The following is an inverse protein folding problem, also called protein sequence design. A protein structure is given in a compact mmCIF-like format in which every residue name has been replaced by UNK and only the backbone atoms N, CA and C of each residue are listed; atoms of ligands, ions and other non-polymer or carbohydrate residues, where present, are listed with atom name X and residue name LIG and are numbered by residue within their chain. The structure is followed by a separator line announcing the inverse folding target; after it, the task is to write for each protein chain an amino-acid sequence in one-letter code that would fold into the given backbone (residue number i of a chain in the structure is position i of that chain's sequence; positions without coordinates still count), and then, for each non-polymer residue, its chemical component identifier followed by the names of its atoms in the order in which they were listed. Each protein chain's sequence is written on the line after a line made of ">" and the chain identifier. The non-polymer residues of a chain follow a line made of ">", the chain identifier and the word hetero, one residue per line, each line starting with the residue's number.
data_IF_642822510874
#
_entry.id   IF_642822510874
#
_cell.length_a   1.000
_cell.length_b   1.000
_cell.length_c   1.000
_cell.angle_alpha   90.00
_cell.angle_beta   90.00
_cell.angle_gamma   90.00
#
_symmetry.space_group_name_H-M   'P 1'
#
loop_
_entity.id
_entity.type
_entity.pdbx_description
1 polymer ?
#
# COMPACT_ATOMS: atom_id res chain seq x y z
N UNK A 1 -14.77 36.16 -5.04
CA UNK A 1 -14.87 34.57 -3.71
C UNK A 1 -15.82 34.00 -4.26
N UNK A 2 -15.31 32.10 -4.76
CA UNK A 2 -15.75 31.70 -5.15
C UNK A 2 -16.99 30.93 -4.41
N UNK A 3 -18.22 30.53 -4.59
CA UNK A 3 -19.37 29.83 -4.35
C UNK A 3 -19.40 28.60 -3.86
N UNK A 4 -18.28 28.18 -4.38
CA UNK A 4 -17.69 26.56 -3.70
C UNK A 4 -17.30 26.66 -2.52
N UNK A 5 -16.42 27.54 -1.95
CA UNK A 5 -15.46 27.51 -0.59
C UNK A 5 -16.33 27.40 0.60
N UNK A 6 -17.98 27.82 0.31
CA UNK A 6 -18.46 28.13 1.47
C UNK A 6 -19.84 26.65 1.53
N UNK A 7 -19.81 25.96 0.22
CA UNK A 7 -20.37 24.49 0.46
C UNK A 7 -19.54 23.46 0.91
N UNK A 8 -18.12 23.61 0.83
CA UNK A 8 -17.41 22.37 1.15
C UNK A 8 -17.30 22.48 2.78
N UNK A 9 -16.98 23.85 3.20
CA UNK A 9 -16.77 23.76 4.54
C UNK A 9 -18.03 23.57 5.33
N UNK A 10 -19.19 24.05 4.64
CA UNK A 10 -20.65 23.44 5.22
C UNK A 10 -20.67 21.74 5.46
N UNK A 11 -20.24 21.12 4.54
CA UNK A 11 -20.32 19.92 4.58
C UNK A 11 -19.00 19.33 5.63
N UNK A 12 -18.16 19.66 5.88
CA UNK A 12 -17.57 19.35 6.48
C UNK A 12 -17.28 19.68 7.89
N UNK A 13 -18.22 20.38 8.48
CA UNK A 13 -18.67 21.04 9.79
C UNK A 13 -19.86 20.54 10.01
N UNK A 14 -20.86 19.85 8.88
CA UNK A 14 -21.37 19.34 9.16
C UNK A 14 -21.37 17.85 9.46
N UNK A 15 -20.19 16.98 9.14
CA UNK A 15 -19.56 15.57 9.74
C UNK A 15 -18.98 15.75 10.71
N UNK A 16 -18.48 16.77 11.17
CA UNK A 16 -17.80 17.08 12.21
C UNK A 16 -18.77 17.50 13.98
N UNK A 17 -19.30 18.46 13.20
CA UNK A 17 -20.65 18.68 14.12
C UNK A 17 -21.70 17.09 14.37
N UNK A 18 -21.95 16.52 13.72
CA UNK A 18 -22.79 14.90 13.34
C UNK A 18 -21.76 14.29 14.17
N UNK A 19 -20.57 14.05 14.26
CA UNK A 19 -19.81 13.31 14.79
C UNK A 19 -19.79 13.47 16.26
N UNK A 20 -19.66 14.96 16.64
CA UNK A 20 -19.62 15.71 17.84
C UNK A 20 -21.14 15.06 18.97
N UNK A 21 -22.42 14.95 18.18
CA UNK A 21 -23.82 14.93 18.76
C UNK A 21 -23.46 13.56 18.68
N UNK A 22 -23.30 12.66 17.66
CA UNK A 22 -23.11 11.07 18.17
C UNK A 22 -22.59 10.72 19.20
N UNK A 23 -21.56 11.14 19.56
CA UNK A 23 -20.99 10.83 21.22
C UNK A 23 -21.48 11.72 22.03
N UNK A 24 -22.40 12.53 22.32
CA UNK A 24 -22.43 12.94 23.35
C UNK A 24 -23.78 13.45 23.32
N UNK A 25 -24.66 12.55 22.79
CA UNK A 25 -26.34 12.54 22.48
C UNK A 25 -27.12 11.06 23.52
N UNK A 26 -28.23 11.50 24.03
CA UNK A 26 -28.78 10.25 24.80
C UNK A 26 -29.23 8.75 24.38
N UNK A 27 -28.57 7.69 24.59
CA UNK A 27 -28.44 6.18 23.54
C UNK A 27 -30.39 6.51 23.25
N UNK A 28 -31.62 7.24 23.04
CA UNK A 28 -32.54 6.59 22.42
C UNK A 28 -33.43 7.63 21.05
N UNK A 29 -32.23 8.31 20.86
CA UNK A 29 -32.45 8.51 19.15
C UNK A 29 -31.45 8.30 17.96
N UNK A 30 -30.66 6.88 18.36
CA UNK A 30 -29.78 6.46 17.42
C UNK A 30 -30.06 5.06 16.29
N UNK A 31 -31.25 4.58 17.19
CA UNK A 31 -31.81 3.31 16.53
C UNK A 31 -32.09 4.05 14.76
N UNK A 32 -32.65 4.80 14.94
CA UNK A 32 -33.68 5.52 13.54
C UNK A 32 -32.58 6.02 12.21
N UNK A 33 -32.08 6.96 12.88
CA UNK A 33 -30.91 7.38 12.05
C UNK A 33 -30.12 6.60 11.11
N UNK A 34 -29.21 5.19 11.99
CA UNK A 34 -28.40 4.44 11.61
C UNK A 34 -28.94 3.49 11.19
N UNK A 35 -30.41 3.18 10.72
CA UNK A 35 -31.02 2.40 10.08
C UNK A 35 -31.06 2.60 8.37
N UNK A 36 -31.42 4.10 8.47
CA UNK A 36 -31.40 4.46 6.83
C UNK A 36 -29.64 5.38 6.22
N UNK A 37 -28.51 4.72 6.66
CA UNK A 37 -27.37 5.17 6.29
C UNK A 37 -26.62 3.66 6.37
N UNK A 38 -26.92 2.73 6.67
CA UNK A 38 -26.41 1.33 6.21
C UNK A 38 -27.22 0.83 5.27
N UNK A 39 -28.59 1.15 4.87
CA UNK A 39 -28.97 0.92 3.36
C UNK A 39 -28.79 1.89 2.14
N UNK A 40 -27.85 2.87 1.98
CA UNK A 40 -27.40 3.51 0.85
C UNK A 40 -25.67 3.28 1.02
N UNK A 41 -24.90 2.65 1.55
CA UNK A 41 -23.88 1.91 2.31
C UNK A 41 -23.91 0.38 1.27
N UNK A 42 -25.02 -0.22 1.51
CA UNK A 42 -25.30 -1.33 1.05
C UNK A 42 -25.03 -1.45 -0.05
N UNK A 43 -26.27 -0.35 -1.03
CA UNK A 43 -26.21 0.00 -2.28
C UNK A 43 -24.82 -0.22 -2.98
N UNK A 44 -23.83 0.39 -2.52
CA UNK A 44 -22.42 0.93 -3.14
C UNK A 44 -21.69 -0.62 -3.69
N UNK A 45 -21.97 -1.64 -2.85
CA UNK A 45 -20.86 -3.02 -2.94
C UNK A 45 -21.93 -4.03 -3.64
N UNK A 46 -21.84 -3.95 -5.19
CA UNK A 46 -22.64 -4.93 -5.76
C UNK A 46 -21.34 -5.72 -6.14
N UNK A 47 -21.36 -7.02 -4.98
CA UNK A 47 -19.90 -7.83 -5.13
C UNK A 47 -19.26 -8.02 -6.18
N UNK A 48 -18.19 -7.62 -6.81
CA UNK A 48 -17.52 -8.30 -7.94
C UNK A 48 -16.83 -10.02 -7.14
N UNK A 49 -17.74 -10.67 -7.97
CA UNK A 49 -17.50 -12.11 -7.78
C UNK A 49 -15.76 -12.51 -8.03
N UNK A 50 -14.99 -13.19 -7.27
CA UNK A 50 -13.86 -13.82 -7.42
C UNK A 50 -13.47 -14.26 -8.73
N UNK A 51 -12.15 -12.72 -9.35
CA UNK A 51 -11.69 -13.22 -10.21
C UNK A 51 -10.75 -14.17 -10.50
N UNK A 52 -10.23 -15.39 -11.31
CA UNK A 52 -9.04 -16.35 -11.46
C UNK A 52 -8.23 -15.58 -11.73
N UNK A 53 -6.77 -15.90 -10.59
CA UNK A 53 -5.80 -15.22 -10.80
C UNK A 53 -5.33 -14.82 -12.11
N UNK A 54 -4.61 -13.92 -13.10
CA UNK A 54 -4.55 -14.09 -14.14
C UNK A 54 -3.39 -14.19 -14.51
N UNK A 55 -2.37 -15.46 -15.04
CA UNK A 55 -1.14 -15.00 -15.18
C UNK A 55 -0.85 -14.78 -16.01
N UNK A 56 -0.29 -13.48 -16.04
CA UNK A 56 0.66 -12.23 -16.59
C UNK A 56 1.68 -13.57 -17.05
N UNK A 57 1.99 -12.77 -18.35
CA UNK A 57 3.12 -12.82 -19.25
C UNK A 57 4.23 -12.83 -18.34
N UNK A 58 4.84 -13.53 -17.46
CA UNK A 58 6.49 -13.66 -17.05
C UNK A 58 7.07 -13.21 -18.05
N UNK A 59 8.02 -12.23 -18.03
CA UNK A 59 9.39 -11.96 -18.93
C UNK A 59 10.26 -13.06 -18.75
N UNK A 60 10.35 -13.89 -19.89
CA UNK A 60 11.41 -15.07 -19.59
C UNK A 60 12.52 -14.33 -19.97
N UNK A 61 13.52 -14.53 -18.53
CA UNK A 61 14.64 -13.66 -18.63
C UNK A 61 14.54 -12.37 -18.38
N UNK A 62 13.85 -12.03 -17.13
CA UNK A 62 13.92 -10.69 -16.12
C UNK A 62 13.61 -11.61 -15.02
N UNK A 63 14.56 -12.56 -14.64
CA UNK A 63 14.93 -12.72 -13.35
C UNK A 63 15.52 -11.62 -12.64
N UNK A 64 15.07 -10.71 -12.18
CA UNK A 64 15.36 -10.12 -11.00
C UNK A 64 16.33 -10.65 -9.53
N UNK A 65 17.36 -10.54 -10.80
CA UNK A 65 18.91 -10.96 -9.95
C UNK A 65 18.68 -9.70 -9.54
N UNK A 66 17.83 -9.05 -8.49
CA UNK A 66 18.54 -8.74 -7.61
C UNK A 66 19.30 -9.90 -6.50
N UNK A 67 20.84 -9.65 -7.02
CA UNK A 67 21.17 -10.41 -5.99
C UNK A 67 20.37 -10.13 -4.08
N UNK A 68 19.51 -11.18 -4.30
CA UNK A 68 18.77 -11.72 -2.94
C UNK A 68 19.94 -12.72 -2.59
N UNK A 69 21.02 -12.26 -2.40
CA UNK A 69 21.57 -12.53 -1.16
C UNK A 69 21.26 -11.74 -0.18
N UNK A 70 19.37 -11.89 -0.08
CA UNK A 70 18.72 -11.92 0.93
C UNK A 70 19.42 -12.64 2.38
N UNK A 71 20.33 -11.46 3.19
CA UNK A 71 21.42 -11.74 4.37
C UNK A 71 20.12 -12.43 4.94
N UNK A 72 21.08 -13.86 5.13
CA UNK A 72 20.75 -14.84 5.46
C UNK A 72 19.76 -14.87 6.67
N UNK A 73 18.61 -14.18 7.07
CA UNK A 73 17.40 -13.70 7.38
C UNK A 73 16.99 -14.90 8.29
N UNK A 74 16.72 -16.18 8.34
CA UNK A 74 16.53 -17.57 8.85
C UNK A 74 17.56 -18.45 9.14
N UNK A 75 18.85 -17.98 8.85
CA UNK A 75 20.15 -18.66 9.47
C UNK A 75 20.00 -18.59 10.92
N UNK A 76 19.53 -19.60 12.14
CA UNK A 76 19.53 -19.43 13.25
C UNK A 76 20.79 -18.72 14.12
N UNK A 77 22.22 -19.07 13.22
CA UNK A 77 23.35 -18.74 13.84
C UNK A 77 23.53 -17.03 13.42
N UNK A 78 22.95 -16.68 12.24
CA UNK A 78 22.78 -14.60 12.31
C UNK A 78 21.84 -14.15 13.61
N UNK A 79 21.27 -14.67 14.06
CA UNK A 79 20.12 -14.22 14.81
C UNK A 79 20.75 -14.72 16.50
N UNK A 80 21.39 -15.76 16.39
CA UNK A 80 22.36 -15.75 17.87
C UNK A 80 23.52 -15.07 17.77
N UNK A 81 24.08 -14.68 16.66
CA UNK A 81 25.59 -13.87 16.88
C UNK A 81 25.23 -12.45 17.16
N UNK A 82 23.88 -11.86 17.26
CA UNK A 82 24.02 -10.25 16.94
C UNK A 82 22.83 -9.90 17.79
N UNK A 83 23.34 -9.47 19.11
CA UNK A 83 22.32 -8.87 20.26
C UNK A 83 20.93 -8.30 20.21
N UNK A 84 21.29 -7.76 19.38
CA UNK A 84 20.02 -6.94 18.78
C UNK A 84 18.78 -7.80 18.09
N UNK A 85 18.94 -8.27 17.31
CA UNK A 85 18.27 -9.54 17.06
C UNK A 85 17.95 -10.70 17.81
N UNK A 86 18.49 -10.88 18.95
CA UNK A 86 18.29 -11.87 19.98
C UNK A 86 17.19 -10.89 21.32
N UNK A 87 17.38 -9.73 20.81
CA UNK A 87 16.76 -8.72 21.65
C UNK A 87 15.13 -9.13 21.36
N UNK A 88 15.07 -8.70 19.16
CA UNK A 88 13.63 -9.04 18.86
C UNK A 88 12.84 -10.44 19.42
N UNK A 89 13.48 -11.31 19.58
CA UNK A 89 12.74 -12.58 19.68
C UNK A 89 12.62 -12.59 21.51
N UNK A 90 13.66 -12.11 22.50
CA UNK A 90 12.82 -11.87 23.57
C UNK A 90 11.90 -11.08 23.52
N UNK A 91 11.43 -9.84 23.35
CA UNK A 91 10.80 -9.19 22.94
C UNK A 91 9.29 -9.96 22.51
N UNK A 92 9.47 -10.48 21.72
CA UNK A 92 8.11 -11.50 21.63
C UNK A 92 7.41 -12.59 22.35
N UNK A 93 8.74 -12.93 23.33
CA UNK A 93 8.22 -13.84 24.17
C UNK A 93 8.41 -13.14 25.92
N UNK A 94 8.39 -12.31 25.98
CA UNK A 94 8.43 -11.08 27.16
C UNK A 94 7.24 -10.56 27.75
N UNK A 95 6.23 -10.98 27.11
CA UNK A 95 4.91 -10.80 27.71
C UNK A 95 4.46 -9.45 28.07
N UNK A 96 5.29 -8.64 27.56
CA UNK A 96 5.49 -6.88 28.00
C UNK A 96 4.49 -5.87 28.30
N UNK A 97 3.80 -4.92 28.98
CA UNK A 97 3.32 -3.76 28.59
C UNK A 97 4.00 -3.88 26.74
N UNK A 98 2.12 -2.95 26.46
CA UNK A 98 2.72 -2.59 24.59
C UNK A 98 3.31 -1.19 24.62
N UNK A 99 3.70 -1.03 26.05
CA UNK A 99 4.24 0.91 25.92
C UNK A 99 5.41 0.42 25.21
N UNK A 100 5.93 -0.64 26.49
CA UNK A 100 7.62 -0.59 26.62
C UNK A 100 8.28 -1.77 25.07
N UNK A 101 7.27 -2.49 25.05
CA UNK A 101 7.03 -3.22 23.47
C UNK A 101 7.82 -2.16 22.15
N UNK A 102 6.57 -1.23 22.19
CA UNK A 102 6.34 0.13 21.40
C UNK A 102 8.21 0.95 21.55
N UNK A 103 8.34 1.04 22.92
CA UNK A 103 9.16 2.00 22.88
C UNK A 103 10.80 1.41 22.33
N UNK A 104 11.20 -0.13 22.74
CA UNK A 104 11.84 -0.93 22.37
C UNK A 104 11.58 -1.25 20.94
N UNK A 105 10.80 -1.33 20.11
CA UNK A 105 10.82 -1.19 18.57
C UNK A 105 10.79 0.10 17.96
N UNK A 106 10.91 1.17 18.27
CA UNK A 106 11.19 2.51 18.27
C UNK A 106 12.54 2.46 18.03
N UNK A 107 13.35 2.27 19.49
CA UNK A 107 14.81 2.21 19.53
C UNK A 107 15.66 1.55 18.48
N UNK A 108 14.95 -0.07 17.92
CA UNK A 108 15.68 -0.84 16.92
C UNK A 108 15.41 -0.47 15.71
N UNK A 109 14.50 0.45 15.49
CA UNK A 109 14.23 0.65 14.07
C UNK A 109 15.23 2.44 13.42
N UNK A 110 15.74 2.71 14.57
CA UNK A 110 16.59 3.48 14.92
C UNK A 110 17.81 3.16 14.55
N UNK A 111 18.24 1.85 14.95
CA UNK A 111 19.41 1.38 14.87
C UNK A 111 20.57 1.61 13.83
N UNK A 112 21.56 2.00 14.06
CA UNK A 112 23.00 2.02 12.46
C UNK A 112 22.55 1.02 11.76
N UNK A 113 22.68 -0.30 12.37
CA UNK A 113 22.63 -1.66 11.37
C UNK A 113 21.29 -1.79 10.63
N UNK A 114 21.34 -1.70 9.33
CA UNK A 114 20.24 -2.03 8.41
C UNK A 114 19.74 -3.51 8.85
N UNK A 115 20.22 -4.51 8.60
CA UNK A 115 19.94 -5.66 9.27
C UNK A 115 18.70 -5.78 10.53
N UNK A 116 19.22 -4.77 11.67
CA UNK A 116 18.81 -4.71 12.51
C UNK A 116 16.90 -4.11 12.27
N UNK A 117 17.25 -2.65 11.58
CA UNK A 117 16.07 -2.12 11.03
C UNK A 117 14.87 -2.84 10.51
N UNK A 118 15.83 -4.01 9.15
CA UNK A 118 15.09 -4.95 8.98
C UNK A 118 14.08 -5.93 8.99
N UNK A 119 14.78 -6.08 10.12
CA UNK A 119 14.33 -7.29 10.98
C UNK A 119 13.44 -6.76 11.92
N UNK A 120 13.32 -5.71 12.20
CA UNK A 120 12.59 -4.66 13.55
C UNK A 120 10.95 -4.81 12.59
N UNK A 121 11.11 -4.31 11.18
CA UNK A 121 10.42 -4.08 10.13
C UNK A 121 9.48 -5.48 9.67
N UNK A 122 9.69 -6.58 9.73
CA UNK A 122 9.44 -7.82 9.43
C UNK A 122 8.82 -8.51 10.69
N UNK A 123 9.34 -7.93 11.94
CA UNK A 123 9.07 -8.48 13.25
C UNK A 123 7.46 -7.78 13.60
N UNK A 124 7.64 -6.35 13.42
CA UNK A 124 6.35 -5.35 13.18
C UNK A 124 5.37 -5.90 12.51
N UNK A 125 5.46 -6.04 11.34
CA UNK A 125 4.68 -6.64 9.77
C UNK A 125 3.54 -7.74 10.11
N UNK A 126 4.53 -8.36 11.66
CA UNK A 126 3.69 -9.70 11.98
C UNK A 126 2.78 -9.29 13.61
N UNK A 127 3.26 -8.08 14.29
CA UNK A 127 2.54 -7.60 15.43
C UNK A 127 1.15 -7.06 14.60
N UNK A 128 -0.25 -7.78 15.43
CA UNK A 128 -1.35 -7.26 14.76
C UNK A 128 -1.43 -6.66 16.25
N UNK A 129 -0.69 -5.04 16.18
CA UNK A 129 -0.76 -4.17 17.46
C UNK A 129 -1.23 -2.97 16.51
N UNK A 130 -1.96 -1.82 17.00
CA UNK A 130 -2.49 -0.39 15.91
C UNK A 130 -1.09 0.52 16.19
N UNK A 131 -0.33 0.26 17.28
CA UNK A 131 0.87 1.25 17.23
C UNK A 131 2.53 0.50 16.83
N UNK A 132 2.02 -0.38 15.58
CA UNK A 132 2.68 -1.11 14.86
C UNK A 132 2.74 -0.07 13.47
N UNK A 133 1.34 0.68 13.35
CA UNK A 133 1.77 1.06 11.89
C UNK A 133 2.51 2.41 12.05
N UNK A 134 2.05 3.11 13.18
CA UNK A 134 2.97 4.40 13.33
C UNK A 134 4.50 3.96 12.73
N UNK A 135 5.14 2.98 13.53
CA UNK A 135 6.65 2.73 13.17
C UNK A 135 6.74 2.38 12.01
N UNK A 136 5.30 1.37 11.26
CA UNK A 136 6.17 1.12 9.55
C UNK A 136 5.78 2.61 8.69
N UNK A 137 5.25 3.88 9.39
CA UNK A 137 5.22 4.50 8.97
C UNK A 137 6.17 5.73 8.64
N UNK A 138 7.15 5.59 10.01
CA UNK A 138 8.07 6.28 10.11
C UNK A 138 9.52 5.61 9.13
N UNK A 139 9.53 4.33 8.77
CA UNK A 139 10.29 3.66 8.21
C UNK A 139 10.49 4.02 7.46
N UNK A 140 9.01 4.36 6.56
CA UNK A 140 9.29 5.28 4.90
C UNK A 140 10.12 6.32 4.48
N UNK A 141 10.51 6.77 5.96
CA UNK A 141 11.66 7.89 5.86
C UNK A 141 13.15 7.41 5.87
N UNK A 142 13.47 5.86 5.96
CA UNK A 142 14.79 5.01 6.19
C UNK A 142 15.92 5.65 4.94
N UNK A 143 16.55 5.93 5.52
CA UNK A 143 17.91 6.39 4.23
C UNK A 143 18.14 5.19 3.48
N UNK A 144 18.23 3.75 3.59
CA UNK A 144 18.04 2.93 2.96
C UNK A 144 16.46 1.90 2.54
N UNK A 145 16.98 2.35 0.44
CA UNK A 145 15.62 1.92 -0.04
C UNK A 145 15.45 0.61 0.57
N UNK A 146 16.04 -0.39 1.02
CA UNK A 146 15.03 -1.72 0.88
C UNK A 146 14.28 -1.84 2.55
N UNK A 147 14.85 -0.87 3.66
CA UNK A 147 14.44 -0.85 4.59
C UNK A 147 12.39 0.16 4.24
N UNK A 148 12.63 0.86 3.64
CA UNK A 148 11.05 1.60 3.08
C UNK A 148 10.68 0.77 2.35
N UNK A 149 11.25 0.11 1.29
CA UNK A 149 11.12 -1.33 0.48
C UNK A 149 9.76 -2.08 1.63
N UNK A 150 10.58 -2.87 2.12
CA UNK A 150 9.93 -3.78 3.57
C UNK A 150 8.69 -2.68 3.99
N UNK A 151 8.75 -1.63 4.38
CA UNK A 151 7.76 -0.88 5.28
C UNK A 151 6.68 -0.62 4.67
N UNK A 152 6.52 -0.81 2.96
CA UNK A 152 5.76 -0.03 2.23
C UNK A 152 4.99 -1.66 2.17
N UNK A 153 5.82 -3.09 1.45
CA UNK A 153 5.17 -4.29 1.68
C UNK A 153 4.28 -4.75 3.08
N UNK A 154 5.25 -4.38 4.00
CA UNK A 154 4.05 -4.40 5.39
C UNK A 154 2.98 -3.56 5.55
N UNK A 155 3.32 -2.16 5.16
CA UNK A 155 1.43 -1.22 4.75
C UNK A 155 0.69 -2.14 3.98
N UNK A 156 0.87 -2.82 2.98
CA UNK A 156 0.14 -2.84 1.73
C UNK A 156 -0.64 -4.45 2.19
N UNK A 157 0.10 -4.76 3.19
CA UNK A 157 -0.67 -6.13 4.02
C UNK A 157 -1.87 -6.16 4.53
N UNK A 158 -1.74 -4.85 5.26
CA UNK A 158 -3.29 -4.33 5.70
C UNK A 158 -4.28 -4.06 5.10
N UNK A 159 -4.21 -4.06 3.66
CA UNK A 159 -5.10 -3.62 2.46
C UNK A 159 -6.45 -2.69 3.10
N UNK A 160 -5.63 -1.47 4.17
CA UNK A 160 -6.81 -0.67 4.33
C UNK A 160 -6.70 0.65 3.19
N UNK A 161 -7.25 0.61 2.40
CA UNK A 161 -6.92 2.25 1.71
C UNK A 161 -6.87 3.63 2.11
N UNK A 162 -6.84 3.52 3.43
CA UNK A 162 -6.39 4.85 4.19
C UNK A 162 -5.24 4.81 3.91
N UNK A 163 -4.43 4.22 3.92
CA UNK A 163 -2.94 3.95 4.00
C UNK A 163 -2.19 4.17 2.63
N UNK A 164 -3.25 4.44 1.68
CA UNK A 164 -2.59 5.15 0.47
C UNK A 164 -1.90 6.69 1.05
N UNK A 165 -2.73 7.17 1.60
CA UNK A 165 -1.92 8.72 2.08
C UNK A 165 -0.73 8.97 2.13
N UNK A 166 -0.16 7.71 3.17
CA UNK A 166 1.11 7.83 3.64
C UNK A 166 2.11 6.51 2.38
N UNK A 167 1.79 5.69 1.40
CA UNK A 167 2.50 5.18 0.44
C UNK A 167 2.45 6.18 -0.79
N UNK A 168 1.59 6.95 -0.97
CA UNK A 168 1.89 8.13 -2.38
C UNK A 168 2.80 8.55 -2.21
N UNK A 169 3.57 9.19 -1.07
CA UNK A 169 4.86 10.08 -1.43
C UNK A 169 6.28 9.04 -1.83
N UNK A 170 6.00 8.03 -2.24
CA UNK A 170 7.19 7.02 -2.23
C UNK A 170 6.66 6.59 -3.75
N UNK A 171 5.74 6.91 -4.18
CA UNK A 171 6.10 7.17 -6.06
C UNK A 171 6.60 7.93 -6.48
N UNK A 172 7.43 9.04 -5.45
CA UNK A 172 8.42 9.91 -6.26
C UNK A 172 9.81 9.73 -5.36
N UNK A 173 9.96 8.65 -4.91
CA UNK A 173 11.36 8.12 -4.54
C UNK A 173 12.23 8.18 -5.32
N UNK A 174 13.55 8.57 -5.25
CA UNK A 174 14.69 8.49 -6.07
C UNK A 174 15.08 7.07 -6.80
N UNK A 175 15.18 6.94 -5.70
CA UNK A 175 15.19 5.04 -5.71
C UNK A 175 14.18 4.55 -6.84
N UNK A 176 14.16 3.68 -7.97
CA UNK A 176 13.69 2.98 -8.54
C UNK A 176 12.75 2.02 -8.09
N UNK A 177 13.40 0.94 -7.19
CA UNK A 177 12.26 0.04 -6.86
C UNK A 177 11.88 0.08 -5.29
N UNK A 178 11.74 1.10 -5.02
CA UNK A 178 10.84 2.11 -4.03
C UNK A 178 10.01 2.26 -4.37
N UNK A 179 9.89 2.90 -5.80
CA UNK A 179 8.90 3.51 -6.54
C UNK A 179 8.31 2.09 -7.04
N UNK A 180 8.83 1.41 -7.60
CA UNK A 180 8.08 -0.07 -7.85
C UNK A 180 7.17 -0.52 -6.79
N UNK A 181 7.90 -0.76 -5.77
CA UNK A 181 7.33 -1.02 -4.10
C UNK A 181 6.24 -0.28 -3.97
N UNK A 182 5.84 1.10 -4.15
CA UNK A 182 4.92 1.78 -3.97
C UNK A 182 3.66 1.61 -5.25
N UNK A 183 3.94 1.31 -6.02
CA UNK A 183 3.12 1.08 -7.11
C UNK A 183 2.45 -0.27 -6.75
N UNK A 184 2.99 -1.50 -6.13
CA UNK A 184 2.14 -2.14 -6.21
C UNK A 184 1.58 -2.21 -4.87
N UNK A 185 2.20 -1.42 -3.86
CA UNK A 185 1.44 -1.70 -2.77
C UNK A 185 0.27 -0.70 -2.98
N UNK A 186 -0.16 0.25 -3.35
CA UNK A 186 -0.99 1.20 -3.83
C UNK A 186 -2.10 0.79 -4.74
N UNK A 187 -1.82 -1.01 -6.08
CA UNK A 187 -2.49 -1.57 -6.66
C UNK A 187 -3.51 -2.79 -6.02
N UNK A 188 -2.72 -3.00 -4.66
CA UNK A 188 -3.18 -4.01 -4.02
C UNK A 188 -4.66 -3.50 -3.50
N UNK A 189 -4.87 -1.93 -3.28
CA UNK A 189 -6.06 -1.36 -2.88
C UNK A 189 -6.85 -1.30 -3.89
N UNK A 190 -7.21 -1.54 -5.10
CA UNK A 190 -8.32 -2.15 -6.22
C UNK A 190 -9.35 -1.09 -6.23
N UNK A 191 -8.68 0.68 -6.44
CA UNK A 191 -9.21 1.48 -6.17
C UNK A 191 -9.49 2.49 -7.01
N UNK A 192 -9.93 3.45 -7.89
CA UNK A 192 -10.05 4.39 -8.70
C UNK A 192 -9.13 5.46 -8.17
N UNK A 193 -9.04 5.82 -6.96
CA UNK A 193 -8.34 6.58 -6.69
C UNK A 193 -6.92 6.09 -6.83
N UNK A 194 -6.60 4.48 -6.49
CA UNK A 194 -5.18 4.32 -6.79
C UNK A 194 -4.75 3.88 -8.24
N UNK A 195 -5.78 4.10 -9.41
CA UNK A 195 -5.20 4.23 -10.62
C UNK A 195 -4.65 5.81 -10.74
N UNK A 196 -5.79 6.14 -9.94
CA UNK A 196 -5.46 8.07 -10.69
C UNK A 196 -3.65 8.45 -9.91
N UNK A 197 -3.42 7.92 -8.77
CA UNK A 197 -2.17 7.84 -7.60
C UNK A 197 -1.18 7.13 -8.92
N UNK A 198 -1.11 6.13 -9.10
CA UNK A 198 -0.06 5.50 -9.82
C UNK A 198 0.06 6.39 -11.69
N UNK A 199 -0.92 7.27 -12.26
CA UNK A 199 -1.13 7.12 -13.03
C UNK A 199 0.24 8.56 -13.82
N UNK A 200 0.65 9.20 -12.95
CA UNK A 200 2.10 9.92 -12.78
C UNK A 200 3.17 9.04 -13.74
N UNK A 201 3.04 7.06 -13.29
CA UNK A 201 4.39 6.46 -13.44
C UNK A 201 4.51 5.77 -14.82
N UNK A 202 2.88 5.69 -15.62
CA UNK A 202 3.29 5.53 -16.46
C UNK A 202 3.99 6.53 -17.77
N UNK A 203 4.44 7.46 -17.11
CA UNK A 203 5.74 8.45 -17.93
C UNK A 203 7.02 8.19 -16.72
N UNK A 204 7.31 7.30 -16.18
CA UNK A 204 8.08 7.22 -15.34
C UNK A 204 9.66 7.28 -16.70
N UNK A 205 10.86 7.74 -16.40
CA UNK A 205 12.17 7.80 -16.95
C UNK A 205 12.43 6.03 -17.15
N UNK A 206 12.30 5.37 -16.18
CA UNK A 206 12.43 4.16 -16.32
C UNK A 206 11.44 3.08 -16.76
N UNK A 207 12.09 2.53 -17.46
CA UNK A 207 10.93 1.36 -18.24
C UNK A 207 10.28 0.49 -17.07
N UNK A 208 11.23 -0.04 -16.18
CA UNK A 208 10.50 -1.28 -15.30
C UNK A 208 9.75 -0.28 -14.30
N UNK A 209 9.56 0.69 -14.33
CA UNK A 209 8.68 1.92 -13.10
C UNK A 209 7.19 1.74 -13.84
N UNK A 210 7.45 1.96 -15.45
CA UNK A 210 6.30 1.72 -16.31
C UNK A 210 5.84 1.13 -16.61
N UNK A 211 6.49 -0.20 -16.10
CA UNK A 211 5.91 -1.22 -16.85
C UNK A 211 4.94 -2.19 -15.82
N UNK A 212 5.40 -1.62 -14.43
CA UNK A 212 4.85 -2.05 -13.23
C UNK A 212 3.75 -1.21 -12.94
N UNK A 213 3.44 0.16 -13.45
CA UNK A 213 2.20 1.13 -13.36
C UNK A 213 0.84 0.23 -14.20
N UNK A 214 1.70 0.08 -15.57
CA UNK A 214 0.91 -0.86 -16.47
C UNK A 214 0.20 -1.82 -16.14
N UNK A 215 0.92 -2.75 -15.34
CA UNK A 215 0.55 -4.49 -14.94
C UNK A 215 -0.52 -3.46 -14.00
N UNK A 216 -0.14 -2.93 -12.64
CA UNK A 216 -1.03 -2.94 -11.61
C UNK A 216 -2.48 -1.73 -11.82
N UNK A 217 -1.69 -1.31 -12.92
CA UNK A 217 -3.61 -0.80 -13.90
C UNK A 217 -4.44 -1.96 -14.69
N UNK A 218 -3.75 -2.64 -15.20
CA UNK A 218 -4.33 -3.63 -15.63
C UNK A 218 -5.15 -4.21 -14.24
N UNK A 219 -4.38 -4.80 -13.62
CA UNK A 219 -4.79 -5.27 -12.37
C UNK A 219 -6.12 -4.65 -11.81
N UNK A 220 -5.84 -3.15 -11.56
CA UNK A 220 -7.36 -2.95 -10.85
C UNK A 220 -8.11 -2.71 -11.74
N UNK A 221 -8.01 -2.41 -13.05
CA UNK A 221 -8.93 -2.47 -14.05
C UNK A 221 -9.94 -1.09 -14.41
N UNK A 222 -10.87 -1.03 -14.79
CA UNK A 222 -12.04 0.01 -14.70
C UNK A 222 -11.96 1.04 -16.34
N UNK A 223 -12.86 1.97 -16.45
CA UNK A 223 -13.22 2.88 -17.86
C UNK A 223 -11.72 3.74 -17.36
N UNK A 224 -11.27 4.03 -15.82
CA UNK A 224 -10.43 4.96 -16.25
C UNK A 224 -8.86 4.45 -16.26
N UNK A 225 -8.44 3.01 -15.40
CA UNK A 225 -7.12 2.57 -16.37
C UNK A 225 -7.38 1.88 -17.52
N UNK A 226 -8.45 1.76 -18.46
CA UNK A 226 -8.09 1.35 -20.23
C UNK A 226 -7.98 3.11 -20.78
N UNK A 227 -8.66 4.37 -20.22
CA UNK A 227 -8.13 5.23 -20.69
C UNK A 227 -7.13 6.05 -20.68
N UNK A 228 -6.43 5.42 -19.87
CA UNK A 228 -4.50 5.67 -19.22
C UNK A 228 -4.10 4.88 -20.30
N UNK A 229 -3.92 3.20 -20.37
CA UNK A 229 -3.39 2.68 -20.82
C UNK A 229 -3.25 2.71 -22.38
N UNK A 230 -4.68 3.31 -22.55
CA UNK A 230 -4.66 3.40 -24.64
C UNK A 230 -3.73 4.74 -24.50
N UNK A 231 -3.32 5.67 -24.00
CA UNK A 231 -2.34 6.56 -24.46
C UNK A 231 -0.59 5.45 -24.77
N UNK A 232 -0.32 3.98 -24.18
CA UNK A 232 0.61 3.21 -24.35
C UNK A 232 0.69 2.67 -25.17
N UNK A 233 -0.16 2.46 -25.95
CA UNK A 233 -0.27 1.81 -27.25
C UNK A 233 1.14 1.78 -28.37
N UNK A 234 2.01 3.07 -28.06
CA UNK A 234 2.61 3.05 -28.82
C UNK A 234 3.94 3.50 -28.45
N UNK A 235 4.14 2.77 -26.97
CA UNK A 235 5.21 3.03 -25.95
C UNK A 235 6.71 2.75 -26.89
N UNK A 236 7.51 3.60 -26.48
CA UNK A 236 8.79 3.40 -27.61
C UNK A 236 9.42 1.69 -26.75
N UNK A 237 8.83 1.54 -25.76
CA UNK A 237 9.24 0.16 -25.12
C UNK A 237 8.82 -0.87 -25.24
N UNK A 238 9.12 -2.29 -25.99
CA UNK A 238 8.28 -3.41 -26.39
C UNK A 238 7.66 -3.96 -25.11
N UNK A 239 7.81 -3.96 -24.43
CA UNK A 239 6.88 -5.05 -23.20
C UNK A 239 6.51 -4.42 -22.95
N UNK A 240 6.19 -2.90 -23.09
CA UNK A 240 5.04 -1.80 -22.55
C UNK A 240 3.93 -2.35 -23.65
N UNK A 241 4.02 -1.71 -24.69
CA UNK A 241 3.32 -1.88 -25.66
C UNK A 241 2.64 -3.13 -25.54
N UNK A 242 3.00 -4.44 -25.35
CA UNK A 242 2.96 -5.51 -25.57
C UNK A 242 1.65 -6.30 -24.37
N UNK A 243 2.28 -5.66 -23.51
CA UNK A 243 0.96 -5.67 -21.93
C UNK A 243 0.46 -4.71 -21.90
N UNK A 244 -0.09 -3.44 -22.80
CA UNK A 244 -0.70 -2.15 -22.45
C UNK A 244 -2.10 -3.20 -23.58
N UNK A 245 -1.36 -3.70 -24.91
CA UNK A 245 -2.23 -4.56 -26.07
C UNK A 245 -2.89 -5.30 -25.17
N UNK A 246 -2.32 -6.36 -24.60
CA UNK A 246 -2.64 -7.72 -23.82
C UNK A 246 -4.14 -7.03 -23.07
N UNK A 247 -3.88 -6.22 -21.94
CA UNK A 247 -4.70 -5.86 -20.85
C UNK A 247 -5.85 -5.44 -21.60
N UNK A 248 -5.81 -4.15 -22.85
CA UNK A 248 -6.76 -3.45 -23.53
C UNK A 248 -7.59 -4.56 -24.26
N UNK A 249 -6.59 -5.72 -25.10
CA UNK A 249 -7.69 -6.33 -25.59
C UNK A 249 -8.65 -7.50 -24.79
N UNK A 250 -8.69 -8.12 -23.32
CA UNK A 250 -8.78 -8.89 -22.20
C UNK A 250 -9.90 -8.17 -21.43
N UNK A 251 -9.65 -6.86 -21.74
CA UNK A 251 -11.05 -5.70 -20.97
C UNK A 251 -12.39 -5.79 -22.09
N UNK A 252 -12.04 -5.80 -23.58
CA UNK A 252 -13.32 -5.80 -24.28
C UNK A 252 -13.74 -6.96 -24.69
N UNK A 253 -12.95 -8.17 -24.01
CA UNK A 253 -13.57 -9.65 -24.29
C UNK A 253 -14.53 -9.84 -23.07
N UNK A 254 -14.77 -8.79 -21.88
CA UNK A 254 -15.22 -9.38 -20.73
C UNK A 254 -16.84 -8.67 -20.89
N UNK A 255 -17.41 -7.69 -21.76
CA UNK A 255 -18.44 -6.54 -22.02
C UNK A 255 -19.53 -7.66 -23.02
N UNK A 256 -19.33 -9.29 -23.25
CA UNK A 256 -20.08 -9.37 -23.62
C UNK A 256 -21.17 -10.73 -23.32
#
# INVERSE_FOLDING_TARGET
>A
MSKYSVVSIAIIVGIVVTAYLLVNSPQSEVSDKAGIMLETGKLAHKKVASREKVTFIKPANSELKLDTDMPELKQPETYESNPELRRLVELEQANLSSYDTLMQLTQLLKHDEELVRSATIEYISELKHPGAFSLLIDALSDNVPKVRIMALEALAQHRDDILAIYIEPMLFDNNKEVRIAAIKAIGEFESEQSVYAISGLLMDSDNDVRLNAVNAMGEIGGDQAGSYLSQLVNDPNILIRENVHAILAESNQQEF
#
